data_IF_840590602626
#
_entry.id   IF_840590602626
#
_cell.length_a   1.000
_cell.length_b   1.000
_cell.length_c   1.000
_cell.angle_alpha   90.00
_cell.angle_beta   90.00
_cell.angle_gamma   90.00
#
_symmetry.space_group_name_H-M   'P 1'
#
loop_
_entity.id
_entity.type
_entity.pdbx_description
1 polymer ?
#
# COMPACT_ATOMS: atom_id res chain seq x y z
N UNK A 1 8.89 -7.69 -17.50
CA UNK A 1 8.86 -6.81 -16.54
C UNK A 1 7.72 -6.68 -15.39
N UNK A 2 8.38 -5.71 -14.34
CA UNK A 2 7.80 -5.55 -13.29
C UNK A 2 6.78 -4.44 -13.46
N UNK A 3 5.78 -4.51 -12.65
CA UNK A 3 4.88 -3.37 -12.91
C UNK A 3 4.81 -2.51 -11.36
N UNK A 4 5.19 -1.87 -11.39
CA UNK A 4 5.65 -1.07 -9.79
C UNK A 4 4.43 0.17 -10.08
N UNK A 5 3.49 0.03 -9.54
CA UNK A 5 2.11 0.89 -9.09
C UNK A 5 2.23 1.70 -7.55
N UNK A 6 3.21 2.91 -7.78
CA UNK A 6 2.80 3.67 -6.69
C UNK A 6 1.58 4.62 -6.79
N UNK A 7 0.99 4.34 -5.61
CA UNK A 7 -0.86 5.44 -5.72
C UNK A 7 -0.41 6.73 -5.68
N UNK A 8 -0.44 7.04 -7.03
CA UNK A 8 0.31 8.55 -6.87
C UNK A 8 -0.93 9.67 -6.03
N UNK A 9 -0.43 10.56 -4.77
CA UNK A 9 -1.23 11.31 -4.30
C UNK A 9 -1.92 12.69 -4.70
N UNK A 10 -1.57 12.61 -6.29
CA UNK A 10 -2.21 13.64 -6.78
C UNK A 10 -4.20 13.68 -6.76
N UNK A 11 -4.33 14.69 -6.05
CA UNK A 11 -5.52 15.17 -5.97
C UNK A 11 -6.44 14.87 -4.73
N UNK A 12 -5.47 14.46 -3.77
CA UNK A 12 -5.51 14.37 -2.44
C UNK A 12 -6.12 15.71 -1.98
N UNK A 13 -7.15 15.97 -1.18
CA UNK A 13 -7.07 17.40 -0.20
C UNK A 13 -6.06 17.19 0.93
N UNK A 14 -4.91 18.56 1.20
CA UNK A 14 -4.41 18.52 2.25
C UNK A 14 -4.99 18.35 3.70
N UNK A 15 -6.08 18.58 3.52
CA UNK A 15 -7.08 18.20 4.88
C UNK A 15 -7.47 17.05 4.94
N UNK A 16 -7.71 16.22 4.10
CA UNK A 16 -7.51 14.68 4.57
C UNK A 16 -6.49 14.02 4.60
N UNK A 17 -5.39 14.69 4.44
CA UNK A 17 -4.04 14.54 5.19
C UNK A 17 -4.07 14.45 6.76
N UNK A 18 -4.32 15.80 7.25
CA UNK A 18 -4.00 15.76 8.65
C UNK A 18 -4.81 15.57 9.07
N UNK A 19 -6.35 14.61 8.44
CA UNK A 19 -7.46 13.84 9.39
C UNK A 19 -6.51 12.53 9.91
N UNK A 20 -5.06 12.54 9.39
CA UNK A 20 -4.90 11.02 9.31
C UNK A 20 -4.41 10.87 11.33
N UNK A 21 -5.36 10.23 11.60
CA UNK A 21 -5.13 9.60 13.01
C UNK A 21 -3.67 8.53 13.64
N UNK A 22 -2.57 9.52 13.77
CA UNK A 22 -1.21 8.90 14.57
C UNK A 22 -1.40 7.31 15.36
N UNK A 23 -2.69 7.31 16.10
CA UNK A 23 -3.29 6.35 16.83
C UNK A 23 -3.46 4.96 16.01
N UNK A 24 -3.70 5.32 15.05
CA UNK A 24 -4.72 4.12 14.54
C UNK A 24 -3.85 3.02 14.19
N UNK A 25 -3.90 2.02 14.49
CA UNK A 25 -3.56 0.74 14.78
C UNK A 25 -3.50 0.60 12.88
N UNK A 26 -2.11 -0.47 12.46
CA UNK A 26 -1.89 -0.81 11.00
C UNK A 26 -2.63 -1.59 10.43
N UNK A 27 -3.32 -2.08 11.32
CA UNK A 27 -3.95 -3.54 11.35
C UNK A 27 -5.62 -2.79 11.22
N UNK A 28 -6.12 -1.77 11.08
CA UNK A 28 -7.37 -1.38 10.62
C UNK A 28 -7.62 -0.78 8.86
N UNK A 29 -6.50 -0.54 8.55
CA UNK A 29 -6.36 -0.19 7.02
C UNK A 29 -6.19 -1.74 6.31
N UNK A 30 -5.61 -2.55 7.25
CA UNK A 30 -5.29 -3.86 6.70
C UNK A 30 -6.86 -4.50 6.56
N UNK A 31 -7.69 -4.56 7.37
CA UNK A 31 -9.00 -4.78 7.69
C UNK A 31 -10.19 -4.25 7.06
N UNK A 32 -9.81 -2.89 6.19
CA UNK A 32 -10.79 -2.43 5.96
C UNK A 32 -11.05 -2.86 4.61
N UNK A 33 -9.33 -2.55 3.80
CA UNK A 33 -9.11 -2.94 2.67
C UNK A 33 -9.52 -5.08 2.33
N UNK A 34 -9.00 -5.29 3.46
CA UNK A 34 -9.93 -6.79 3.09
C UNK A 34 -10.56 -6.91 3.07
N UNK A 35 -11.93 -5.87 3.94
CA UNK A 35 -13.21 -6.18 3.60
C UNK A 35 -13.92 -5.73 2.23
N UNK A 36 -12.91 -4.80 1.65
CA UNK A 36 -13.55 -4.23 0.32
C UNK A 36 -12.85 -5.39 -0.75
N UNK A 37 -11.57 -6.15 -0.85
CA UNK A 37 -11.69 -7.17 -1.44
C UNK A 37 -12.87 -8.50 -1.46
N UNK A 38 -13.05 -8.63 -0.62
CA UNK A 38 -14.62 -9.48 0.19
C UNK A 38 -15.58 -9.06 -0.63
N UNK A 39 -15.74 -7.62 -0.17
CA UNK A 39 -17.16 -6.78 -1.30
C UNK A 39 -17.04 -7.54 -2.37
N UNK A 40 -15.89 -7.12 -2.86
CA UNK A 40 -15.81 -7.28 -4.58
C UNK A 40 -15.34 -9.08 -5.18
N UNK A 41 -15.75 -9.47 -4.29
CA UNK A 41 -15.51 -11.00 -4.89
C UNK A 41 -14.18 -11.25 -5.15
N UNK A 42 -13.06 -10.80 -4.84
CA UNK A 42 -11.54 -10.77 -4.73
C UNK A 42 -10.59 -11.91 -4.03
N UNK A 43 -10.45 -12.87 -4.82
CA UNK A 43 -9.30 -13.61 -3.42
C UNK A 43 -8.23 -13.19 -3.32
N UNK A 44 -7.80 -13.18 -1.94
CA UNK A 44 -6.57 -12.36 -1.17
C UNK A 44 -5.72 -13.43 -0.49
N UNK A 45 -4.93 -13.63 0.09
CA UNK A 45 -4.06 -13.74 1.16
C UNK A 45 -3.44 -12.70 1.88
N UNK A 46 -3.49 -12.40 3.42
CA UNK A 46 -2.28 -12.25 4.19
C UNK A 46 -1.12 -12.54 4.27
N UNK A 47 -0.43 -11.37 4.94
CA UNK A 47 1.11 -11.69 5.70
C UNK A 47 1.71 -13.24 4.77
N UNK A 48 1.85 -13.14 3.30
CA UNK A 48 2.97 -13.82 2.70
C UNK A 48 3.97 -13.56 2.56
N UNK A 49 4.74 -14.23 2.94
CA UNK A 49 5.91 -14.79 3.18
C UNK A 49 6.95 -14.42 1.34
N UNK A 50 7.39 -13.29 1.23
CA UNK A 50 8.41 -13.75 0.03
C UNK A 50 9.83 -13.62 0.51
N UNK A 51 10.50 -14.83 0.51
CA UNK A 51 11.95 -14.70 1.11
C UNK A 51 11.82 -14.37 2.48
N UNK A 52 12.54 -13.21 2.58
CA UNK A 52 12.52 -12.72 3.85
C UNK A 52 11.50 -11.43 4.62
N UNK A 53 10.75 -11.57 3.15
CA UNK A 53 9.78 -9.86 3.23
C UNK A 53 8.04 -10.99 3.92
N UNK A 54 7.59 -10.09 4.34
CA UNK A 54 6.12 -10.26 4.29
C UNK A 54 5.00 -9.36 3.86
N UNK A 55 4.51 -10.06 2.65
CA UNK A 55 3.65 -8.86 1.95
C UNK A 55 2.60 -8.76 2.59
N UNK A 56 1.78 -7.81 3.00
CA UNK A 56 0.57 -7.44 3.17
C UNK A 56 -0.67 -7.96 2.55
N UNK A 57 -1.05 -8.20 1.54
CA UNK A 57 -2.10 -8.44 0.49
C UNK A 57 -1.14 -9.34 -0.43
N UNK A 58 -1.61 -10.37 -1.00
CA UNK A 58 -1.34 -10.87 -2.25
C UNK A 58 -2.48 -11.40 -2.74
N UNK A 59 -3.21 -10.73 -4.01
CA UNK A 59 -4.33 -10.69 -5.03
C UNK A 59 -3.63 -11.36 -6.25
N UNK A 60 -3.78 -12.60 -6.38
CA UNK A 60 -3.61 -13.46 -8.02
C UNK A 60 -2.55 -14.17 -7.47
N UNK A 61 -1.69 -14.65 -8.62
CA UNK A 61 -0.22 -15.47 -8.43
C UNK A 61 0.82 -14.55 -8.06
N UNK A 62 0.68 -12.83 -8.04
CA UNK A 62 1.91 -12.20 -8.01
C UNK A 62 1.56 -11.33 -7.94
N UNK A 63 0.48 -10.63 -7.56
CA UNK A 63 -0.27 -9.06 -7.17
C UNK A 63 0.19 -8.58 -5.70
N UNK A 64 1.44 -7.98 -5.48
CA UNK A 64 1.54 -7.69 -4.34
C UNK A 64 1.24 -6.31 -3.67
N UNK A 65 0.12 -6.10 -2.59
CA UNK A 65 -0.14 -4.87 -2.20
C UNK A 65 -0.09 -4.49 -0.65
N UNK A 66 0.67 -3.35 -0.84
CA UNK A 66 1.62 -2.77 0.55
C UNK A 66 0.91 -1.68 0.62
N UNK A 67 -0.01 -1.38 2.26
CA UNK A 67 -0.75 -0.28 2.43
C UNK A 67 0.58 0.18 3.37
N UNK A 68 0.82 1.38 3.26
CA UNK A 68 1.86 2.12 3.95
C UNK A 68 1.12 3.01 4.47
N UNK A 69 1.35 2.94 6.61
CA UNK A 69 1.17 3.51 7.68
C UNK A 69 1.92 4.71 7.10
N UNK A 70 0.85 6.31 7.04
CA UNK A 70 1.73 7.21 6.80
C UNK A 70 3.44 7.93 7.56
N UNK A 71 2.91 7.74 8.51
CA UNK A 71 4.05 8.09 10.11
C UNK A 71 5.02 6.96 9.39
N UNK A 72 4.83 6.06 9.79
CA UNK A 72 5.96 4.63 9.86
C UNK A 72 6.66 4.72 8.69
N UNK A 73 6.11 4.93 7.35
CA UNK A 73 6.80 4.92 5.82
C UNK A 73 7.60 6.61 5.32
N UNK A 74 7.20 7.49 6.17
CA UNK A 74 7.18 8.81 5.90
C UNK A 74 6.73 9.47 4.54
N UNK A 75 5.49 9.30 4.68
CA UNK A 75 4.38 10.09 3.62
C UNK A 75 4.53 11.83 3.36
N UNK A 76 4.69 11.53 2.01
CA UNK A 76 5.30 13.25 1.84
C UNK A 76 4.13 14.21 1.93
N UNK A 77 3.13 13.68 1.92
CA UNK A 77 1.80 14.42 2.76
C UNK A 77 1.45 14.85 3.84
N UNK A 78 1.52 13.86 4.63
CA UNK A 78 1.87 13.81 5.95
C UNK A 78 2.91 14.16 6.94
N UNK A 79 3.97 13.48 6.58
CA UNK A 79 5.01 14.22 7.33
C UNK A 79 6.25 14.76 6.21
N UNK A 80 6.24 15.70 5.69
CA UNK A 80 7.20 16.31 4.82
C UNK A 80 8.47 16.52 5.44
N UNK A 81 8.65 16.62 6.41
CA UNK A 81 9.94 17.11 6.92
C UNK A 81 10.77 15.57 7.82
N UNK A 82 11.63 15.21 7.10
CA UNK A 82 12.15 13.61 7.41
C UNK A 82 13.42 14.05 8.04
N UNK A 83 13.29 12.86 9.46
CA UNK A 83 14.41 12.62 10.01
C UNK A 83 15.37 11.47 9.58
N UNK A 84 16.46 11.35 9.58
CA UNK A 84 17.50 10.56 9.23
C UNK A 84 16.60 9.06 9.43
N UNK A 85 16.44 8.70 10.51
CA UNK A 85 15.47 7.19 10.77
C UNK A 85 14.52 7.10 9.78
N UNK A 86 13.92 8.50 9.85
CA UNK A 86 12.28 8.68 8.03
C UNK A 86 13.35 7.91 7.25
N UNK A 87 14.22 8.27 6.69
CA UNK A 87 15.21 8.34 5.70
C UNK A 87 15.73 6.79 5.66
N UNK A 88 16.04 6.51 6.52
CA UNK A 88 16.70 4.93 6.36
C UNK A 88 15.27 4.42 5.89
N UNK A 89 14.46 4.45 6.82
CA UNK A 89 13.42 3.52 6.79
C UNK A 89 12.95 3.47 5.30
N UNK A 90 13.01 4.82 4.54
CA UNK A 90 12.92 4.57 3.19
C UNK A 90 13.23 3.96 2.77
N UNK A 91 14.48 3.98 2.40
CA UNK A 91 15.55 3.36 1.47
C UNK A 91 15.25 1.81 2.03
N UNK A 92 15.53 0.90 2.95
CA UNK A 92 14.57 0.18 3.25
C UNK A 92 13.58 -0.47 2.47
N UNK A 93 12.45 0.51 2.37
CA UNK A 93 10.83 0.04 1.70
C UNK A 93 11.72 -0.18 0.16
N UNK A 94 12.46 0.96 -0.49
CA UNK A 94 12.86 0.74 -2.34
C UNK A 94 13.25 -0.21 -2.01
N UNK A 95 14.31 -0.46 -1.26
CA UNK A 95 15.14 -2.37 -1.26
C UNK A 95 14.24 -3.16 -1.44
N UNK A 96 13.04 -3.05 -0.67
CA UNK A 96 12.12 -4.62 -0.54
C UNK A 96 11.59 -4.26 -1.28
N UNK A 97 10.71 -3.22 -2.31
CA UNK A 97 9.40 -2.95 -3.28
C UNK A 97 10.58 -3.51 -4.80
N UNK A 98 12.04 -3.17 -4.50
CA UNK A 98 13.29 -3.71 -5.82
C UNK A 98 13.19 -5.65 -5.78
N UNK A 99 12.85 -5.76 -4.62
CA UNK A 99 13.21 -7.26 -4.20
C UNK A 99 12.38 -8.13 -4.97
N UNK A 100 10.70 -7.70 -4.50
CA UNK A 100 8.95 -8.30 -4.78
C UNK A 100 9.36 -8.23 -6.47
N UNK A 101 9.77 -6.89 -6.65
CA UNK A 101 9.56 -6.67 -8.56
C UNK A 101 10.89 -7.80 -9.16
N UNK A 102 11.80 -7.70 -8.47
CA UNK A 102 12.74 -9.25 -9.11
C UNK A 102 12.15 -10.55 -9.14
N UNK A 103 11.28 -10.80 -7.72
CA UNK A 103 10.49 -12.00 -7.51
C UNK A 103 9.51 -12.39 -8.59
N UNK A 104 9.22 -11.35 -9.57
CA UNK A 104 8.06 -11.73 -10.11
C UNK A 104 6.52 -10.81 -9.81
N UNK A 105 6.95 -9.74 -9.06
CA UNK A 105 5.70 -9.79 -8.30
C UNK A 105 5.44 -8.44 -8.84
N UNK A 106 3.90 -7.67 -9.44
CA UNK A 106 3.53 -6.93 -9.61
C UNK A 106 2.99 -5.85 -8.62
N UNK A 107 3.50 -4.38 -7.96
CA UNK A 107 3.28 -4.09 -6.62
C UNK A 107 2.94 -2.55 -6.80
N UNK A 108 1.39 -2.75 -5.94
CA UNK A 108 0.67 -1.32 -5.50
C UNK A 108 0.95 -1.19 -3.84
N UNK A 109 1.66 0.16 -4.13
CA UNK A 109 1.79 0.79 -2.43
C UNK A 109 0.89 1.30 -2.61
N UNK A 110 -0.23 1.43 -1.50
CA UNK A 110 -1.66 2.06 -1.26
C UNK A 110 -1.29 2.94 0.15
N UNK A 111 -1.16 3.95 0.23
CA UNK A 111 -1.01 5.05 1.58
C UNK A 111 -2.06 5.12 2.55
N UNK A 112 -2.52 5.05 3.67
CA UNK A 112 -3.30 5.23 4.57
C UNK A 112 -4.13 6.24 4.77
N UNK A 113 -3.24 7.59 4.36
CA UNK A 113 -4.04 8.86 4.00
C UNK A 113 -4.86 9.05 2.49
N UNK A 114 -4.76 8.44 1.40
CA UNK A 114 -5.44 7.73 0.36
C UNK A 114 -6.41 7.05 0.45
N UNK A 115 -6.21 6.12 1.52
CA UNK A 115 -7.70 5.01 1.75
C UNK A 115 -8.31 5.56 2.90
N UNK A 116 -8.24 6.69 4.06
CA UNK A 116 -8.74 7.66 4.69
C UNK A 116 -9.13 8.79 3.67
N UNK A 117 -9.07 9.28 3.06
CA UNK A 117 -9.17 10.61 2.46
C UNK A 117 -10.26 10.53 1.19
N UNK A 118 -10.10 9.09 0.21
CA UNK A 118 -10.20 9.19 -0.68
C UNK A 118 -11.03 7.82 -0.67
N UNK A 119 -12.02 7.32 0.22
CA UNK A 119 -11.69 5.18 -0.22
C UNK A 119 -12.51 5.11 -1.57
N UNK A 120 -13.14 5.66 -1.86
CA UNK A 120 -13.74 5.23 -2.94
C UNK A 120 -12.72 5.11 -4.47
N UNK A 121 -11.97 6.18 -4.48
CA UNK A 121 -10.97 6.21 -5.29
C UNK A 121 -9.77 5.12 -4.94
N UNK A 122 -9.68 4.68 -3.88
CA UNK A 122 -8.64 3.91 -3.08
C UNK A 122 -8.90 2.31 -3.24
N UNK A 123 -10.68 2.13 -3.36
CA UNK A 123 -10.72 1.04 -3.82
C UNK A 123 -11.02 0.69 -4.99
N UNK A 124 -11.05 1.80 -6.01
CA UNK A 124 -11.29 1.28 -7.69
C UNK A 124 -9.87 1.01 -8.00
N UNK A 125 -8.88 1.39 -7.43
CA UNK A 125 -7.53 1.65 -7.74
C UNK A 125 -7.26 0.06 -7.42
N UNK A 126 -7.30 -0.65 -6.36
CA UNK A 126 -6.90 -1.83 -5.53
C UNK A 126 -7.75 -2.52 -6.63
N UNK A 127 -9.10 -2.78 -6.95
CA UNK A 127 -10.26 -3.31 -7.30
C UNK A 127 -9.10 -3.44 -9.18
N UNK A 128 -8.91 -2.35 -9.23
CA UNK A 128 -8.34 -1.86 -10.98
C UNK A 128 -7.16 -2.93 -11.22
N UNK A 129 -5.74 -2.87 -10.17
CA UNK A 129 -4.89 -3.63 -10.05
C UNK A 129 -5.00 -5.18 -9.89
N UNK A 130 -6.27 -6.02 -9.20
CA UNK A 130 -6.63 -6.63 -8.79
C UNK A 130 -6.63 -7.34 -10.47
N UNK A 131 -7.60 -6.74 -11.10
CA UNK A 131 -7.90 -7.33 -12.59
C UNK A 131 -6.78 -8.00 -13.19
N UNK A 132 -5.65 -6.78 -13.47
CA UNK A 132 -4.12 -7.03 -14.00
C UNK A 132 -3.71 -7.92 -13.06
N UNK A 133 -3.46 -8.22 -11.97
CA UNK A 133 -2.44 -9.24 -11.12
C UNK A 133 -3.14 -10.63 -11.43
N UNK A 134 -4.22 -10.81 -11.60
CA UNK A 134 -5.15 -12.08 -11.98
C UNK A 134 -4.63 -12.55 -13.94
N UNK A 135 -3.80 -11.85 -14.45
CA UNK A 135 -3.54 -12.99 -15.90
C UNK A 135 -2.57 -12.61 -15.57
#
# INVERSE_FOLDING_TARGET
MGWFYQVMKKGIPRSAARKHNRKRPKSSIEKLVGAWLESDHIPYRTEVKVGKCHVDIVVGRHGAIELNGCYWHSCHLCYPARTKKQQMKRFKDIRRYQFLIRKGYKLLVVWECFILGSPDAARAQIKEFAKHASI
#
